data_IF_570931943571
#
_entry.id   IF_570931943571
#
_cell.length_a   1.000
_cell.length_b   1.000
_cell.length_c   1.000
_cell.angle_alpha   90.00
_cell.angle_beta   90.00
_cell.angle_gamma   90.00
#
_symmetry.space_group_name_H-M   'P 1'
#
loop_
_entity.id
_entity.type
_entity.pdbx_description
1 polymer ?
#
# COMPACT_ATOMS: atom_id res chain seq x y z
N UNK A 1 -84.32 -60.64 56.57
CA UNK A 1 -83.02 -61.40 57.22
C UNK A 1 -83.87 -61.39 58.32
N UNK A 2 -82.95 -62.95 58.93
CA UNK A 2 -83.15 -63.51 60.74
C UNK A 2 -82.02 -62.80 61.71
N UNK A 3 -82.91 -61.73 62.17
CA UNK A 3 -81.64 -61.48 63.44
C UNK A 3 -81.02 -62.47 64.21
N UNK A 4 -80.15 -62.94 64.77
CA UNK A 4 -78.98 -63.25 65.80
C UNK A 4 -79.79 -63.71 66.80
N UNK A 5 -80.67 -62.45 67.21
CA UNK A 5 -81.76 -62.22 68.78
C UNK A 5 -82.76 -63.10 67.95
N UNK A 6 -83.09 -63.01 66.86
CA UNK A 6 -84.46 -63.91 66.70
C UNK A 6 -84.58 -65.35 66.46
N UNK A 7 -82.91 -65.68 66.05
CA UNK A 7 -83.19 -67.17 65.94
C UNK A 7 -82.91 -67.56 68.01
N UNK A 8 -82.41 -66.77 68.57
CA UNK A 8 -82.12 -67.23 70.05
C UNK A 8 -83.62 -67.35 70.78
N UNK A 9 -84.52 -66.86 70.12
CA UNK A 9 -85.74 -66.25 71.23
C UNK A 9 -86.85 -67.34 70.32
N UNK A 10 -86.26 -67.93 69.29
CA UNK A 10 -87.35 -68.30 68.19
C UNK A 10 -87.87 -69.78 68.77
N UNK A 11 -89.08 -69.18 69.77
CA UNK A 11 -90.12 -70.73 70.16
C UNK A 11 -91.12 -71.35 68.92
N UNK A 12 -90.81 -72.66 69.00
CA UNK A 12 -91.94 -73.73 68.12
C UNK A 12 -92.86 -74.01 69.06
N UNK A 13 -94.04 -74.23 68.14
CA UNK A 13 -94.97 -74.59 68.88
C UNK A 13 -94.81 -75.89 68.48
N UNK A 14 -95.94 -76.60 69.66
CA UNK A 14 -95.95 -78.08 69.86
C UNK A 14 -96.58 -78.81 68.80
N UNK A 15 -96.02 -79.83 68.25
CA UNK A 15 -96.92 -80.08 67.35
C UNK A 15 -97.40 -81.64 67.84
N UNK A 16 -98.43 -81.42 68.03
CA UNK A 16 -99.58 -82.79 68.81
C UNK A 16 -99.13 -84.43 68.35
N UNK A 17 -99.08 -84.84 66.62
CA UNK A 17 -98.42 -86.04 66.16
C UNK A 17 -97.78 -85.94 64.82
N UNK A 18 -97.01 -86.30 64.99
CA UNK A 18 -95.53 -86.50 64.24
C UNK A 18 -94.62 -84.94 63.98
N UNK A 19 -94.63 -84.65 65.22
CA UNK A 19 -93.54 -83.41 64.72
C UNK A 19 -92.23 -83.66 65.57
N UNK A 20 -91.36 -83.01 64.94
CA UNK A 20 -89.25 -82.87 64.86
C UNK A 20 -89.83 -82.93 66.42
N UNK A 21 -88.34 -83.72 66.93
CA UNK A 21 -87.62 -84.08 68.18
C UNK A 21 -87.36 -82.75 68.50
N UNK A 22 -87.85 -82.16 70.03
CA UNK A 22 -87.57 -80.89 70.62
C UNK A 22 -86.06 -80.97 70.48
N UNK A 23 -85.39 -81.94 71.46
CA UNK A 23 -84.25 -81.44 71.67
C UNK A 23 -83.26 -81.74 70.24
N UNK A 24 -83.62 -82.51 68.98
CA UNK A 24 -82.58 -82.07 68.26
C UNK A 24 -82.72 -80.92 67.14
N UNK A 25 -83.80 -80.57 66.82
CA UNK A 25 -84.59 -79.01 66.61
C UNK A 25 -83.35 -78.17 67.37
N UNK A 26 -83.87 -77.79 69.09
CA UNK A 26 -82.58 -77.19 69.76
C UNK A 26 -81.39 -77.59 69.30
N UNK A 27 -81.07 -78.28 69.52
CA UNK A 27 -79.22 -78.48 69.24
C UNK A 27 -79.09 -78.15 67.73
N UNK A 28 -79.88 -78.35 66.56
CA UNK A 28 -79.72 -77.71 65.07
C UNK A 28 -79.93 -76.23 65.56
N UNK A 29 -80.84 -75.84 66.16
CA UNK A 29 -80.74 -74.22 66.13
C UNK A 29 -79.40 -73.86 67.05
N UNK A 30 -78.90 -74.15 67.85
CA UNK A 30 -77.40 -73.59 68.62
C UNK A 30 -76.26 -73.99 67.83
N UNK A 31 -76.67 -75.09 66.58
CA UNK A 31 -75.15 -75.11 65.44
C UNK A 31 -75.76 -73.80 64.54
N UNK A 32 -77.08 -73.43 64.38
CA UNK A 32 -77.21 -72.44 63.20
C UNK A 32 -76.87 -71.22 63.73
N UNK A 33 -77.41 -71.00 64.79
CA UNK A 33 -76.46 -69.74 65.72
C UNK A 33 -75.35 -69.34 65.84
N UNK A 34 -74.40 -70.43 66.01
CA UNK A 34 -72.63 -70.42 66.00
C UNK A 34 -72.71 -70.64 64.70
N UNK A 35 -72.65 -71.26 63.40
CA UNK A 35 -72.29 -71.00 62.44
C UNK A 35 -73.11 -69.35 61.50
N UNK A 36 -74.12 -68.40 62.38
CA UNK A 36 -74.29 -67.55 61.88
C UNK A 36 -73.28 -66.61 62.22
N UNK A 37 -73.47 -66.37 63.51
CA UNK A 37 -72.53 -65.28 64.48
C UNK A 37 -71.02 -65.89 63.60
N UNK A 38 -70.15 -66.80 63.11
CA UNK A 38 -69.08 -66.84 62.47
C UNK A 38 -69.24 -66.33 61.15
N UNK A 39 -70.39 -66.84 60.29
CA UNK A 39 -70.50 -66.17 59.47
C UNK A 39 -70.70 -64.46 59.43
N UNK A 40 -71.52 -63.67 60.76
CA UNK A 40 -71.56 -62.44 60.40
C UNK A 40 -69.89 -62.03 61.07
N UNK A 41 -69.15 -62.50 62.22
CA UNK A 41 -67.63 -61.81 62.36
C UNK A 41 -67.51 -61.95 61.29
N UNK A 42 -66.79 -62.79 60.80
CA UNK A 42 -66.03 -63.01 58.94
C UNK A 42 -66.47 -61.53 58.19
N UNK A 43 -67.69 -61.91 58.34
CA UNK A 43 -68.60 -60.52 56.98
C UNK A 43 -68.07 -59.29 57.86
N UNK A 44 -67.88 -59.13 58.97
CA UNK A 44 -67.55 -57.50 59.66
C UNK A 44 -65.52 -57.61 58.77
N UNK A 45 -65.34 -58.49 59.59
CA UNK A 45 -63.70 -58.45 59.47
C UNK A 45 -63.31 -58.44 57.54
N UNK A 46 -64.04 -58.81 56.68
CA UNK A 46 -63.93 -58.78 55.18
C UNK A 46 -64.23 -57.22 54.64
N UNK A 47 -65.84 -56.63 55.59
CA UNK A 47 -66.20 -55.43 55.23
C UNK A 47 -64.96 -54.44 55.61
N UNK A 48 -64.22 -54.81 56.74
CA UNK A 48 -63.28 -53.86 57.51
C UNK A 48 -61.95 -53.48 56.35
N UNK A 49 -61.98 -54.84 56.02
CA UNK A 49 -60.53 -55.09 54.75
C UNK A 49 -60.94 -54.87 53.44
N UNK A 50 -62.32 -54.81 52.94
CA UNK A 50 -62.83 -54.23 51.76
C UNK A 50 -62.24 -52.49 51.61
N UNK A 51 -62.54 -51.83 53.04
CA UNK A 51 -62.68 -50.78 53.13
C UNK A 51 -61.43 -50.35 53.46
N UNK A 52 -60.44 -50.36 54.03
CA UNK A 52 -59.02 -50.34 54.36
C UNK A 52 -58.24 -50.63 52.97
N UNK A 53 -58.50 -51.55 52.31
CA UNK A 53 -58.16 -51.88 50.63
C UNK A 53 -58.80 -50.44 49.72
N UNK A 54 -59.88 -50.41 49.66
CA UNK A 54 -60.57 -49.20 48.96
C UNK A 54 -59.65 -48.03 49.59
N UNK A 55 -59.79 -47.49 50.42
CA UNK A 55 -59.06 -46.47 51.04
C UNK A 55 -57.38 -46.01 50.68
N UNK A 56 -56.76 -47.16 50.18
CA UNK A 56 -55.26 -47.35 49.77
C UNK A 56 -55.11 -47.32 48.49
N UNK A 57 -56.21 -47.43 47.80
CA UNK A 57 -56.27 -47.59 46.46
C UNK A 57 -56.33 -46.33 45.89
N UNK A 58 -57.65 -45.55 46.45
CA UNK A 58 -57.63 -44.21 46.18
C UNK A 58 -56.75 -43.42 46.57
N UNK A 59 -55.54 -44.02 47.62
CA UNK A 59 -54.73 -42.97 47.81
C UNK A 59 -53.92 -42.77 47.25
N UNK A 60 -53.40 -44.73 46.46
CA UNK A 60 -52.40 -44.54 45.26
C UNK A 60 -52.56 -44.27 43.65
N UNK A 61 -54.53 -43.61 43.70
CA UNK A 61 -54.62 -43.40 42.63
C UNK A 61 -54.60 -41.73 42.59
N UNK A 62 -54.59 -40.90 43.51
CA UNK A 62 -54.10 -39.75 43.99
C UNK A 62 -53.04 -39.10 43.90
N UNK A 63 -51.76 -40.29 44.28
CA UNK A 63 -50.30 -40.08 44.64
C UNK A 63 -50.32 -40.37 42.69
N UNK A 64 -50.54 -41.50 42.37
CA UNK A 64 -49.97 -41.95 40.80
C UNK A 64 -50.89 -40.70 40.06
N UNK A 65 -51.91 -39.49 40.11
CA UNK A 65 -52.34 -38.51 39.53
C UNK A 65 -51.33 -37.33 39.53
N UNK A 66 -50.94 -37.49 41.14
CA UNK A 66 -50.00 -35.68 40.92
C UNK A 66 -48.44 -36.35 40.51
N UNK A 67 -48.08 -37.37 40.52
CA UNK A 67 -46.44 -37.99 39.77
C UNK A 67 -46.77 -37.48 38.61
N UNK A 68 -47.81 -37.96 37.68
CA UNK A 68 -48.31 -37.63 36.34
C UNK A 68 -48.19 -36.26 35.85
N UNK A 69 -49.43 -35.66 36.69
CA UNK A 69 -48.66 -34.35 36.86
C UNK A 69 -47.20 -33.61 36.91
N UNK A 70 -46.72 -33.92 37.93
CA UNK A 70 -45.60 -33.67 38.11
C UNK A 70 -44.58 -33.87 37.20
N UNK A 71 -44.53 -35.12 36.30
CA UNK A 71 -43.82 -35.99 35.21
C UNK A 71 -44.36 -34.99 34.02
N UNK A 72 -45.52 -34.19 33.75
CA UNK A 72 -45.98 -33.56 32.98
C UNK A 72 -45.16 -32.35 32.80
N UNK A 73 -45.54 -31.50 33.98
CA UNK A 73 -44.88 -29.91 34.39
C UNK A 73 -43.53 -30.18 34.28
N UNK A 74 -42.61 -31.19 34.56
CA UNK A 74 -40.97 -31.48 34.28
C UNK A 74 -40.57 -31.42 32.88
N UNK A 75 -41.62 -32.54 31.88
CA UNK A 75 -41.30 -32.36 30.62
C UNK A 75 -41.29 -31.18 30.21
N UNK A 76 -42.65 -30.45 29.98
CA UNK A 76 -43.29 -28.66 29.48
C UNK A 76 -42.14 -27.85 30.22
N UNK A 77 -41.60 -28.22 31.25
CA UNK A 77 -40.28 -27.11 31.75
C UNK A 77 -38.92 -27.19 30.78
N UNK A 78 -38.55 -28.65 31.03
CA UNK A 78 -37.65 -28.99 30.26
C UNK A 78 -37.54 -28.64 28.60
N UNK A 79 -38.91 -28.70 28.09
CA UNK A 79 -38.86 -28.50 26.70
C UNK A 79 -38.80 -26.88 26.72
N UNK A 80 -39.64 -25.92 27.56
CA UNK A 80 -39.49 -24.96 27.28
C UNK A 80 -38.02 -24.28 27.34
N UNK A 81 -37.32 -24.74 28.86
CA UNK A 81 -35.85 -24.58 28.56
C UNK A 81 -35.29 -24.62 27.57
N UNK A 82 -34.92 -26.08 26.84
CA UNK A 82 -35.03 -26.27 25.74
C UNK A 82 -34.40 -25.05 24.76
N UNK A 83 -36.17 -24.28 24.21
CA UNK A 83 -36.30 -23.54 23.60
C UNK A 83 -35.95 -22.55 23.55
N UNK A 84 -35.99 -21.94 24.87
CA UNK A 84 -35.34 -20.77 25.16
C UNK A 84 -34.27 -20.92 25.07
N UNK A 85 -33.11 -21.46 25.27
CA UNK A 85 -31.82 -21.63 25.32
C UNK A 85 -31.27 -21.83 24.16
N UNK A 86 -31.96 -22.25 22.82
CA UNK A 86 -31.82 -22.77 21.55
C UNK A 86 -31.73 -21.16 21.12
N UNK A 87 -33.59 -20.70 21.36
CA UNK A 87 -33.45 -18.71 20.50
C UNK A 87 -32.67 -18.04 21.25
N UNK A 88 -32.22 -18.20 22.30
CA UNK A 88 -30.77 -17.42 23.36
C UNK A 88 -29.67 -17.76 22.07
N UNK A 89 -29.14 -18.81 22.06
CA UNK A 89 -28.64 -19.09 21.44
C UNK A 89 -28.39 -18.81 19.80
N UNK A 90 -29.15 -18.79 19.52
CA UNK A 90 -29.65 -18.27 17.84
C UNK A 90 -29.21 -17.42 17.64
N UNK A 91 -30.00 -16.13 19.05
CA UNK A 91 -29.56 -14.08 18.78
C UNK A 91 -28.01 -14.06 19.48
N UNK A 92 -27.77 -14.99 20.02
CA UNK A 92 -25.87 -15.22 20.24
C UNK A 92 -25.22 -15.03 19.01
N UNK A 93 -25.15 -15.89 17.94
CA UNK A 93 -24.87 -16.24 17.27
C UNK A 93 -25.09 -15.32 15.85
N UNK A 94 -26.13 -15.05 15.63
CA UNK A 94 -26.67 -13.95 14.68
C UNK A 94 -26.10 -12.07 15.39
N UNK A 95 -26.03 -11.92 16.51
CA UNK A 95 -25.27 -10.74 16.73
C UNK A 95 -24.21 -10.63 16.59
N UNK A 96 -22.85 -12.13 17.08
CA UNK A 96 -21.75 -12.20 16.46
C UNK A 96 -21.31 -12.12 14.96
N UNK A 97 -21.96 -13.10 14.13
CA UNK A 97 -21.70 -12.63 12.91
C UNK A 97 -21.79 -11.81 11.89
N UNK A 98 -23.49 -10.43 12.60
CA UNK A 98 -23.57 -8.72 12.30
C UNK A 98 -22.14 -7.99 12.85
N UNK A 99 -22.12 -8.32 13.87
CA UNK A 99 -20.70 -8.02 14.49
C UNK A 99 -19.59 -8.26 13.73
N UNK A 100 -18.96 -9.37 13.74
CA UNK A 100 -17.98 -9.97 12.64
C UNK A 100 -17.85 -9.39 11.16
N UNK A 101 -19.13 -9.08 10.36
CA UNK A 101 -19.37 -8.58 9.54
C UNK A 101 -19.00 -6.96 9.20
N UNK A 102 -19.53 -6.28 10.14
CA UNK A 102 -19.44 -4.92 10.63
C UNK A 102 -17.70 -4.69 10.78
N UNK A 103 -17.23 -5.44 11.63
CA UNK A 103 -15.67 -5.38 12.07
C UNK A 103 -14.86 -5.52 10.75
N UNK A 104 -15.26 -6.42 10.18
CA UNK A 104 -14.52 -6.54 8.65
C UNK A 104 -14.85 -5.48 7.57
N UNK A 105 -15.93 -4.88 7.13
CA UNK A 105 -16.10 -3.88 6.82
C UNK A 105 -15.80 -2.72 7.00
N UNK A 106 -15.78 -2.37 8.61
CA UNK A 106 -14.63 -1.17 9.02
C UNK A 106 -12.94 -1.55 8.84
N UNK A 107 -12.57 -2.71 9.13
CA UNK A 107 -11.42 -3.11 8.63
C UNK A 107 -10.81 -2.79 6.83
N UNK A 108 -11.91 -3.52 6.18
CA UNK A 108 -11.90 -3.30 4.68
C UNK A 108 -11.64 -1.85 4.14
N UNK A 109 -12.65 -0.55 4.48
CA UNK A 109 -12.33 0.67 4.93
C UNK A 109 -11.39 1.17 5.11
N UNK A 110 -10.89 0.85 6.13
CA UNK A 110 -9.45 1.78 6.62
C UNK A 110 -8.53 1.26 5.75
N UNK A 111 -8.31 -0.17 5.72
CA UNK A 111 -7.22 -0.51 4.84
C UNK A 111 -7.16 0.22 3.19
N UNK A 112 -8.54 0.27 2.62
CA UNK A 112 -8.46 0.95 1.19
C UNK A 112 -7.96 2.60 1.55
N UNK A 113 -8.31 3.29 2.82
CA UNK A 113 -8.09 4.43 3.03
C UNK A 113 -6.60 4.70 3.24
N UNK A 114 -6.18 3.49 3.91
CA UNK A 114 -4.37 3.66 4.09
C UNK A 114 -3.93 3.34 2.63
N UNK A 115 -4.18 2.59 1.93
CA UNK A 115 -3.87 2.60 0.70
C UNK A 115 -3.94 3.51 -0.22
N UNK A 116 -5.20 3.82 -0.14
CA UNK A 116 -5.15 5.63 -1.21
C UNK A 116 -4.66 6.98 -0.43
N UNK A 117 -3.91 7.03 0.96
CA UNK A 117 -3.47 7.68 1.10
C UNK A 117 -1.70 7.93 0.97
N UNK A 118 -1.26 6.17 1.15
CA UNK A 118 0.17 5.92 0.78
C UNK A 118 0.28 5.78 -0.90
N UNK A 119 -0.54 5.92 -1.97
CA UNK A 119 -0.63 6.31 -3.30
C UNK A 119 -0.52 7.68 -3.25
N UNK A 120 -1.46 8.00 -2.87
CA UNK A 120 -1.36 9.90 -3.01
C UNK A 120 -0.13 10.35 -2.93
N UNK A 121 0.42 9.86 -1.22
CA UNK A 121 2.33 10.22 -1.15
C UNK A 121 3.01 9.76 -1.92
N UNK A 122 3.20 8.86 -2.78
CA UNK A 122 3.94 8.06 -3.53
C UNK A 122 3.83 8.86 -4.67
N UNK A 123 2.49 9.57 -5.20
CA UNK A 123 2.38 10.27 -6.61
C UNK A 123 2.77 11.74 -5.95
N UNK A 124 2.60 12.20 -5.27
CA UNK A 124 3.00 13.66 -4.60
C UNK A 124 4.72 13.61 -4.56
N UNK A 125 4.93 12.56 -3.72
CA UNK A 125 6.79 12.49 -3.50
C UNK A 125 7.41 12.88 -5.33
N UNK A 126 6.94 11.37 -6.47
CA UNK A 126 7.29 11.57 -7.67
C UNK A 126 7.14 12.47 -8.46
N UNK A 127 5.60 13.19 -8.14
CA UNK A 127 6.15 14.60 -8.80
C UNK A 127 7.30 15.46 -8.64
N UNK A 128 7.61 15.62 -7.10
CA UNK A 128 8.22 16.68 -6.69
C UNK A 128 10.33 16.19 -6.88
N UNK A 129 10.35 14.72 -7.39
CA UNK A 129 11.42 14.42 -7.49
C UNK A 129 11.45 14.73 -9.30
N UNK A 130 10.37 14.42 -10.03
CA UNK A 130 10.16 14.85 -11.00
C UNK A 130 10.83 16.60 -11.29
N UNK A 131 9.83 17.48 -10.67
CA UNK A 131 9.88 18.69 -10.73
C UNK A 131 11.55 18.75 -10.33
N UNK A 132 12.46 18.43 -9.79
CA UNK A 132 13.77 18.45 -9.56
C UNK A 132 14.31 18.13 -10.17
N UNK A 133 14.56 16.85 -10.64
CA UNK A 133 15.36 16.50 -11.94
C UNK A 133 15.14 17.75 -13.58
N UNK A 134 14.08 17.94 -13.50
CA UNK A 134 13.41 19.37 -14.67
C UNK A 134 14.39 20.54 -14.53
N UNK A 135 14.58 21.16 -13.34
CA UNK A 135 15.20 22.01 -12.58
C UNK A 135 16.48 21.85 -12.70
N UNK A 136 17.27 20.68 -12.37
CA UNK A 136 18.39 20.52 -12.71
C UNK A 136 19.11 19.94 -14.45
N UNK A 137 18.01 19.33 -15.15
CA UNK A 137 18.56 19.15 -16.30
C UNK A 137 18.32 20.86 -17.03
N UNK A 138 17.36 21.49 -17.07
CA UNK A 138 17.69 23.00 -17.19
C UNK A 138 18.80 24.06 -17.08
N UNK A 139 19.17 23.44 -15.24
CA UNK A 139 20.48 24.41 -15.03
C UNK A 139 21.54 23.82 -15.58
N UNK A 140 21.94 22.41 -16.13
CA UNK A 140 22.77 21.42 -16.67
C UNK A 140 22.96 22.22 -18.62
N UNK A 141 21.70 22.57 -18.82
CA UNK A 141 21.68 22.58 -20.12
C UNK A 141 22.21 24.51 -19.81
N UNK A 142 21.94 25.28 -19.48
CA UNK A 142 22.48 26.46 -19.20
C UNK A 142 23.72 26.69 -19.12
N UNK A 143 24.18 25.43 -18.20
CA UNK A 143 25.74 26.12 -17.90
C UNK A 143 26.41 25.40 -19.22
N UNK A 144 25.73 24.71 -20.44
CA UNK A 144 26.49 23.88 -21.18
C UNK A 144 26.33 24.95 -22.58
N UNK A 145 25.34 25.84 -22.50
CA UNK A 145 25.21 26.85 -23.24
C UNK A 145 25.78 27.70 -22.88
N UNK A 146 26.05 28.21 -21.33
CA UNK A 146 27.31 29.27 -20.81
C UNK A 146 28.71 28.71 -21.85
N UNK A 147 29.14 27.60 -21.43
CA UNK A 147 30.45 26.65 -21.29
C UNK A 147 30.05 26.77 -23.23
N UNK A 148 29.44 26.66 -24.16
CA UNK A 148 29.69 26.47 -25.45
C UNK A 148 29.69 28.17 -26.19
N UNK A 149 29.10 29.28 -25.33
CA UNK A 149 29.04 30.49 -25.78
C UNK A 149 30.58 31.20 -25.50
N UNK A 150 31.34 30.93 -24.51
CA UNK A 150 32.27 31.22 -23.69
C UNK A 150 33.71 30.79 -24.69
N UNK A 151 33.38 29.30 -25.28
CA UNK A 151 34.37 28.62 -25.68
C UNK A 151 34.42 28.83 -27.49
N UNK A 152 33.43 30.00 -28.03
CA UNK A 152 33.14 30.15 -28.96
C UNK A 152 33.75 31.57 -28.98
N UNK A 153 33.35 32.52 -27.85
CA UNK A 153 33.99 33.82 -27.56
C UNK A 153 35.69 33.47 -27.43
N UNK A 154 35.76 33.12 -27.37
CA UNK A 154 37.78 32.23 -27.10
C UNK A 154 38.00 32.31 -28.40
N UNK A 155 37.50 31.04 -29.17
CA UNK A 155 37.94 30.73 -30.21
C UNK A 155 38.13 32.01 -31.23
N UNK A 156 37.22 33.05 -31.41
CA UNK A 156 36.73 34.31 -32.11
C UNK A 156 38.07 35.08 -31.63
N UNK A 157 37.91 35.22 -30.57
CA UNK A 157 39.25 36.24 -30.10
C UNK A 157 40.54 35.28 -30.83
N UNK A 158 40.68 34.37 -30.51
CA UNK A 158 42.31 33.50 -31.06
C UNK A 158 42.29 34.02 -32.38
N UNK A 159 41.53 33.36 -33.13
CA UNK A 159 41.77 33.72 -34.26
C UNK A 159 41.28 35.21 -34.95
N UNK A 160 41.07 35.98 -34.13
CA UNK A 160 41.19 37.68 -34.43
C UNK A 160 42.81 37.76 -34.12
N UNK A 161 43.14 37.14 -33.24
CA UNK A 161 44.51 37.52 -32.36
C UNK A 161 45.75 37.08 -33.85
N UNK A 162 45.62 36.26 -34.20
CA UNK A 162 46.42 35.34 -35.25
C UNK A 162 45.94 35.63 -36.60
N UNK A 163 45.13 36.40 -37.20
CA UNK A 163 44.67 37.49 -38.28
C UNK A 163 45.43 38.44 -37.90
N UNK A 164 45.44 39.05 -36.84
CA UNK A 164 46.09 40.68 -36.76
C UNK A 164 47.96 40.00 -36.65
N UNK A 165 48.60 38.95 -36.29
CA UNK A 165 49.71 39.09 -36.50
C UNK A 165 49.51 38.59 -37.37
N UNK A 166 48.79 37.90 -38.60
CA UNK A 166 49.36 37.35 -40.14
C UNK A 166 49.23 38.94 -40.95
N UNK A 167 48.53 39.79 -40.67
CA UNK A 167 48.42 40.84 -41.20
C UNK A 167 49.68 41.82 -40.73
N UNK A 168 49.88 41.91 -39.28
CA UNK A 168 51.17 42.61 -38.92
C UNK A 168 52.37 41.92 -39.59
N UNK A 169 52.88 40.78 -39.45
CA UNK A 169 53.67 39.65 -40.13
C UNK A 169 53.91 40.21 -41.65
N UNK A 170 52.94 40.78 -42.55
CA UNK A 170 52.77 40.53 -43.93
C UNK A 170 53.45 42.41 -43.99
N UNK A 171 53.12 43.30 -43.09
CA UNK A 171 53.10 44.13 -43.20
C UNK A 171 54.49 44.75 -42.62
N UNK A 172 55.09 43.81 -42.17
CA UNK A 172 56.65 44.00 -41.81
C UNK A 172 57.63 43.77 -43.09
N UNK A 173 57.19 42.03 -43.70
CA UNK A 173 57.64 42.13 -44.88
C UNK A 173 57.35 43.13 -46.16
N UNK A 174 56.38 43.71 -46.43
CA UNK A 174 56.28 44.83 -46.90
C UNK A 174 56.93 45.67 -46.66
N UNK A 175 57.10 46.71 -45.91
CA UNK A 175 58.34 47.39 -45.09
C UNK A 175 59.28 47.32 -45.51
N UNK A 176 60.37 45.69 -44.96
CA UNK A 176 61.25 45.35 -44.99
C UNK A 176 61.48 45.23 -46.59
N UNK A 177 60.54 44.68 -47.74
CA UNK A 177 60.81 44.80 -49.26
C UNK A 177 61.05 46.32 -49.52
N UNK A 178 60.08 47.35 -48.95
CA UNK A 178 59.84 48.82 -49.26
C UNK A 178 61.28 49.17 -49.09
N UNK A 179 61.76 49.20 -47.75
CA UNK A 179 63.51 49.96 -47.29
C UNK A 179 64.33 49.45 -47.94
N UNK A 180 64.21 48.14 -48.59
CA UNK A 180 65.08 47.61 -49.35
C UNK A 180 65.42 47.79 -50.69
N UNK A 181 64.19 48.50 -51.56
CA UNK A 181 63.65 48.96 -52.95
C UNK A 181 64.80 50.46 -52.88
N UNK A 182 64.30 51.19 -51.74
CA UNK A 182 64.50 52.24 -51.50
C UNK A 182 65.63 52.49 -51.28
N UNK A 183 66.05 51.60 -50.49
CA UNK A 183 68.03 51.31 -50.63
C UNK A 183 68.79 51.11 -51.65
N UNK A 184 68.42 50.27 -52.46
CA UNK A 184 68.74 50.10 -53.68
C UNK A 184 68.93 51.33 -54.48
N UNK A 185 67.44 51.88 -54.87
CA UNK A 185 67.04 53.41 -55.55
C UNK A 185 68.21 54.27 -54.93
N UNK A 186 68.43 54.13 -53.38
CA UNK A 186 69.07 55.38 -52.99
C UNK A 186 71.29 55.37 -53.79
N UNK A 187 70.93 53.74 -53.61
CA UNK A 187 72.59 52.86 -54.00
C UNK A 187 72.43 53.40 -55.42
N UNK A 188 71.38 53.46 -55.90
CA UNK A 188 71.53 53.80 -57.63
C UNK A 188 72.08 54.97 -58.16
N UNK A 189 71.16 55.72 -57.33
CA UNK A 189 71.25 57.51 -56.94
C UNK A 189 72.76 57.92 -57.27
N UNK A 190 73.16 57.60 -56.08
CA UNK A 190 74.37 57.48 -55.72
C UNK A 190 75.49 57.59 -56.57
N UNK A 191 75.74 56.08 -57.37
CA UNK A 191 76.68 55.95 -58.25
C UNK A 191 76.28 56.50 -59.29
N UNK A 192 75.26 57.22 -59.74
CA UNK A 192 74.95 57.53 -60.84
C UNK A 192 75.40 59.26 -60.52
N UNK A 193 75.10 59.78 -59.52
CA UNK A 193 76.29 60.58 -59.63
C UNK A 193 77.77 60.79 -59.68
N UNK A 194 77.81 60.08 -58.78
CA UNK A 194 79.69 59.26 -58.91
C UNK A 194 79.91 59.39 -60.46
N UNK A 195 79.01 58.40 -61.19
CA UNK A 195 79.45 58.62 -62.69
C UNK A 195 79.39 59.90 -63.39
N UNK A 196 78.96 60.74 -63.13
CA UNK A 196 78.37 61.98 -63.55
C UNK A 196 79.81 62.82 -63.10
N UNK A 197 79.92 63.02 -61.72
CA UNK A 197 81.27 63.29 -61.28
C UNK A 197 82.50 62.88 -62.03
N UNK A 198 82.71 62.11 -62.50
CA UNK A 198 83.67 60.95 -63.36
C UNK A 198 83.27 61.58 -64.65
N UNK A 199 82.74 61.50 -65.23
CA UNK A 199 82.83 62.29 -66.69
C UNK A 199 82.90 63.67 -66.39
N UNK A 200 82.41 64.68 -65.64
CA UNK A 200 83.12 65.87 -65.52
C UNK A 200 84.41 65.87 -65.55
N UNK A 201 85.03 65.08 -64.44
CA UNK A 201 86.53 65.21 -64.53
C UNK A 201 87.26 64.49 -65.94
N UNK A 202 86.78 63.42 -66.39
CA UNK A 202 87.18 62.97 -67.51
C UNK A 202 86.82 64.37 -68.76
N UNK A 203 86.20 64.73 -68.91
CA UNK A 203 86.04 65.82 -69.26
C UNK A 203 86.78 67.30 -69.66
N UNK A 204 87.07 67.54 -68.08
CA UNK A 204 88.06 68.64 -67.72
C UNK A 204 89.48 67.86 -68.02
N UNK A 205 89.72 66.67 -67.84
CA UNK A 205 91.19 66.12 -67.96
C UNK A 205 91.36 66.42 -69.75
N UNK A 206 90.17 66.20 -70.48
CA UNK A 206 90.33 66.35 -71.95
C UNK A 206 90.46 67.85 -72.73
N UNK A 207 89.85 68.58 -72.18
CA UNK A 207 89.91 70.14 -71.73
C UNK A 207 91.47 70.71 -71.79
N UNK A 208 91.68 70.28 -70.84
CA UNK A 208 93.41 70.60 -70.14
C UNK A 208 94.31 69.44 -70.94
N UNK A 209 94.14 68.57 -71.52
CA UNK A 209 95.12 68.30 -72.38
C UNK A 209 94.86 68.90 -74.21
N UNK A 210 93.59 69.13 -74.62
CA UNK A 210 93.26 70.03 -75.15
C UNK A 210 94.32 71.71 -75.53
N UNK A 211 94.08 71.88 -74.43
CA UNK A 211 94.68 73.55 -74.11
C UNK A 211 96.51 72.89 -74.13
N UNK A 212 96.87 72.27 -73.49
CA UNK A 212 98.13 71.49 -73.38
C UNK A 212 99.00 71.71 -74.90
N UNK A 213 97.59 71.12 -75.45
CA UNK A 213 98.39 70.91 -77.51
C UNK A 213 98.29 72.03 -77.75
N UNK A 214 97.27 72.67 -77.46
CA UNK A 214 97.42 74.21 -78.20
C UNK A 214 98.67 75.21 -77.81
N UNK A 215 99.10 74.48 -76.19
CA UNK A 215 100.06 75.67 -75.98
C UNK A 215 101.55 74.91 -76.50
N UNK A 216 101.14 73.57 -76.91
CA UNK A 216 102.73 73.43 -77.84
C UNK A 216 102.84 73.74 -78.87
N UNK A 217 101.78 73.80 -79.60
CA UNK A 217 101.61 74.61 -81.09
C UNK A 217 101.83 76.16 -81.44
N UNK A 218 101.46 76.93 -80.24
CA UNK A 218 102.02 77.79 -79.92
C UNK A 218 103.42 77.81 -79.70
N UNK A 219 104.09 77.35 -79.23
CA UNK A 219 105.38 77.32 -79.01
C UNK A 219 106.53 76.72 -80.20
N UNK A 220 105.90 75.96 -81.11
CA UNK A 220 106.23 75.44 -82.39
C UNK A 220 105.92 77.07 -83.53
N UNK A 221 105.05 77.36 -83.30
CA UNK A 221 105.17 78.61 -83.92
C UNK A 221 105.82 80.20 -83.61
N UNK A 222 106.32 80.38 -82.72
CA UNK A 222 108.02 80.86 -82.05
C UNK A 222 109.15 80.47 -82.51
N UNK A 223 109.55 79.41 -83.05
CA UNK A 223 110.59 78.50 -83.37
C UNK A 223 110.08 78.82 -85.29
N UNK A 224 109.81 78.81 -86.01
CA UNK A 224 109.78 79.30 -86.93
C UNK A 224 109.99 80.97 -87.87
N UNK A 225 110.10 81.75 -86.62
CA UNK A 225 110.68 83.16 -86.48
C UNK A 225 111.88 83.07 -86.99
N UNK A 226 113.25 82.22 -87.06
CA UNK A 226 113.69 82.48 -87.40
C UNK A 226 114.35 81.34 -88.51
N UNK A 227 113.51 81.29 -89.49
CA UNK A 227 113.89 80.93 -90.88
C UNK A 227 112.90 80.94 -91.57
N UNK A 228 113.13 81.78 -92.58
CA UNK A 228 112.17 81.99 -93.77
C UNK A 228 111.43 82.41 -94.34
#
# INVERSE_FOLDING_TARGET
>A
MIALEDLENKDFKKSGFRGYNTDEVDYFIQEVITAHKHLSKENEELRKKVNQLTETMQYYQKMEQTIQNALHLAEKTAQDTKISALHSAQKIKRRAEDTVANMKKEAEAKAALVNRLAEERAQSVLTKAVDVLTKQQAEVNELRNIYNNYKNQIKDFMAMQLQILEETGKQLEEDVLNAATLNSLALENIIIDHIEEIQLTEQALANSTEEFKEEIEKVFKVTEVQNV
#
